data_IF_073450109514
#
_entry.id   IF_073450109514
#
_cell.length_a   1.000
_cell.length_b   1.000
_cell.length_c   1.000
_cell.angle_alpha   90.00
_cell.angle_beta   90.00
_cell.angle_gamma   90.00
#
_symmetry.space_group_name_H-M   'P 1'
#
loop_
_entity.id
_entity.type
_entity.pdbx_description
1 polymer ?
#
# COMPACT_ATOMS: atom_id res chain seq x y z
N UNK A 1 -19.66 15.41 -10.65
CA UNK A 1 -19.89 13.97 -10.97
C UNK A 1 -18.54 13.08 -10.62
N UNK A 2 -18.85 12.42 -10.07
CA UNK A 2 -18.02 11.35 -9.97
C UNK A 2 -17.75 10.48 -10.97
N UNK A 3 -16.74 9.96 -11.72
CA UNK A 3 -16.30 9.19 -12.79
C UNK A 3 -16.49 7.74 -12.00
N UNK A 4 -17.59 7.06 -12.97
CA UNK A 4 -17.89 5.64 -12.84
C UNK A 4 -16.49 4.21 -13.02
N UNK A 5 -16.25 3.76 -12.49
CA UNK A 5 -15.27 2.77 -13.39
C UNK A 5 -15.37 2.43 -14.79
N UNK A 6 -16.75 2.27 -15.13
CA UNK A 6 -16.35 2.00 -16.42
C UNK A 6 -16.45 3.22 -17.54
N UNK A 7 -16.69 4.03 -16.75
CA UNK A 7 -16.05 5.49 -17.95
C UNK A 7 -14.83 5.93 -17.76
N UNK A 8 -14.08 5.73 -16.73
CA UNK A 8 -12.57 5.57 -16.66
C UNK A 8 -12.04 4.58 -17.47
N UNK A 9 -12.39 3.35 -17.49
CA UNK A 9 -11.74 2.31 -18.46
C UNK A 9 -11.93 2.75 -19.87
N UNK A 10 -13.35 3.64 -20.27
CA UNK A 10 -13.18 3.99 -21.43
C UNK A 10 -12.19 4.95 -21.82
N UNK A 11 -11.79 5.79 -20.89
CA UNK A 11 -10.83 6.94 -20.79
C UNK A 11 -9.97 6.54 -20.90
N UNK A 12 -9.14 5.49 -20.37
CA UNK A 12 -8.31 4.89 -20.86
C UNK A 12 -7.75 4.07 -21.91
N UNK A 13 -8.79 3.47 -22.53
CA UNK A 13 -8.68 2.62 -23.88
C UNK A 13 -8.20 3.92 -24.86
N UNK A 14 -8.80 5.39 -24.89
CA UNK A 14 -8.73 6.02 -25.93
C UNK A 14 -7.67 6.91 -25.60
N UNK A 15 -7.03 6.63 -24.49
CA UNK A 15 -5.73 7.19 -23.96
C UNK A 15 -4.49 6.15 -24.84
N UNK A 16 -4.66 5.09 -24.56
CA UNK A 16 -3.91 3.66 -25.21
C UNK A 16 -3.59 3.70 -26.76
N UNK A 17 -4.79 4.17 -27.41
CA UNK A 17 -5.10 4.07 -28.48
C UNK A 17 -4.56 5.84 -29.75
N UNK A 18 -4.08 6.47 -28.54
CA UNK A 18 -3.07 7.84 -28.85
C UNK A 18 -1.50 7.43 -28.72
N UNK A 19 -1.42 6.48 -28.12
CA UNK A 19 0.01 5.93 -27.93
C UNK A 19 1.00 5.25 -29.55
N UNK A 20 2.45 5.30 -29.38
CA UNK A 20 2.47 4.92 -30.33
C UNK A 20 2.82 3.47 -30.51
N UNK A 21 2.23 2.68 -32.08
CA UNK A 21 2.08 1.15 -31.93
C UNK A 21 2.77 0.06 -30.37
N UNK A 22 3.92 0.25 -30.61
CA UNK A 22 5.02 -0.93 -30.32
C UNK A 22 4.46 -0.42 -28.72
N UNK A 23 4.72 0.39 -28.27
CA UNK A 23 4.00 0.87 -26.77
C UNK A 23 2.66 0.43 -26.07
N UNK A 24 1.55 0.43 -26.83
CA UNK A 24 0.74 0.02 -26.72
C UNK A 24 0.51 -1.59 -25.80
N UNK A 25 1.69 -2.40 -26.14
CA UNK A 25 1.26 -4.11 -25.57
C UNK A 25 1.84 -4.05 -24.50
N UNK A 26 3.08 -2.96 -24.19
CA UNK A 26 3.81 -2.83 -23.23
C UNK A 26 3.27 -2.07 -21.61
N UNK A 27 1.99 -1.00 -21.98
CA UNK A 27 2.01 -0.29 -21.26
C UNK A 27 0.59 -0.75 -20.75
N UNK A 28 0.30 -0.90 -19.34
CA UNK A 28 -0.18 -1.70 -18.47
C UNK A 28 -1.21 -0.37 -18.48
N UNK A 29 -3.09 -0.71 -18.12
CA UNK A 29 -3.59 0.39 -18.00
C UNK A 29 -3.68 1.92 -17.36
N UNK A 30 -2.68 1.13 -16.21
CA UNK A 30 -2.81 2.18 -15.03
C UNK A 30 -1.90 2.85 -15.12
N UNK A 31 -0.74 2.47 -16.21
CA UNK A 31 0.09 3.60 -16.54
C UNK A 31 -0.03 4.17 -17.63
N UNK A 32 -0.90 4.07 -18.53
CA UNK A 32 -1.28 4.69 -19.85
C UNK A 32 -1.34 6.26 -19.44
N UNK A 33 -2.45 6.72 -18.36
CA UNK A 33 -2.50 8.11 -18.29
C UNK A 33 -1.15 8.83 -17.89
N UNK A 34 0.16 8.38 -17.24
CA UNK A 34 1.09 8.80 -17.18
C UNK A 34 2.18 8.87 -18.19
N UNK A 35 1.83 7.99 -18.90
CA UNK A 35 2.92 7.84 -20.45
C UNK A 35 2.40 8.56 -21.73
N UNK A 36 0.63 9.19 -21.73
CA UNK A 36 -0.37 9.93 -22.67
C UNK A 36 0.38 11.04 -22.02
N UNK A 37 0.89 11.53 -20.91
CA UNK A 37 1.13 13.17 -20.39
C UNK A 37 2.48 12.94 -20.46
N UNK A 38 3.32 12.39 -21.16
CA UNK A 38 4.84 13.00 -21.67
C UNK A 38 4.76 13.21 -23.07
N UNK A 39 5.91 13.92 -23.01
CA UNK A 39 5.69 15.02 -24.39
C UNK A 39 6.07 13.58 -25.55
N UNK A 40 5.36 13.82 -26.83
CA UNK A 40 5.55 13.14 -27.76
C UNK A 40 6.98 12.31 -27.92
N UNK A 41 7.90 13.13 -28.05
CA UNK A 41 9.48 12.65 -27.74
C UNK A 41 9.91 11.90 -27.21
N UNK A 42 9.75 12.37 -25.52
CA UNK A 42 9.34 10.97 -24.95
C UNK A 42 8.78 9.57 -24.91
N UNK A 43 7.57 9.81 -25.05
CA UNK A 43 6.85 8.56 -25.42
C UNK A 43 7.94 7.72 -26.57
N UNK A 44 8.53 8.61 -27.90
CA UNK A 44 9.43 7.56 -28.30
C UNK A 44 10.60 7.19 -28.15
N UNK A 45 11.15 7.88 -26.90
CA UNK A 45 12.43 7.25 -26.12
C UNK A 45 12.09 5.77 -25.38
N UNK A 46 10.55 6.13 -24.61
CA UNK A 46 10.32 5.50 -23.67
C UNK A 46 9.89 3.82 -25.00
N UNK A 47 9.57 4.00 -25.81
CA UNK A 47 9.23 3.19 -27.14
C UNK A 47 10.49 2.56 -27.06
N UNK A 48 12.20 3.16 -27.31
CA UNK A 48 13.13 2.55 -27.90
C UNK A 48 13.36 2.15 -26.68
N UNK A 49 13.49 2.38 -25.46
CA UNK A 49 13.84 2.00 -23.70
C UNK A 49 13.23 0.33 -23.74
N UNK A 50 11.94 0.40 -24.06
CA UNK A 50 10.96 -0.79 -24.13
C UNK A 50 11.37 -2.14 -24.87
N UNK A 51 12.08 -1.71 -26.48
CA UNK A 51 12.20 -2.33 -26.91
C UNK A 51 14.15 -3.23 -27.07
N UNK A 52 14.56 -1.95 -26.36
CA UNK A 52 16.21 -2.41 -25.68
C UNK A 52 16.19 -3.13 -24.27
N UNK A 53 14.73 -3.69 -24.05
CA UNK A 53 14.81 -4.43 -22.78
C UNK A 53 14.47 -3.55 -21.43
N UNK A 54 13.72 -2.32 -21.57
CA UNK A 54 13.63 -1.91 -19.97
C UNK A 54 12.93 -2.54 -18.85
N UNK A 55 12.87 -3.02 -17.90
CA UNK A 55 11.91 -3.96 -16.96
C UNK A 55 11.10 -2.90 -16.59
N UNK A 56 11.47 -1.50 -16.19
CA UNK A 56 10.51 -0.99 -15.28
C UNK A 56 10.38 0.23 -15.88
N UNK A 57 8.64 0.04 -16.51
CA UNK A 57 8.45 1.17 -16.97
C UNK A 57 7.80 2.31 -16.37
N UNK A 58 7.27 2.18 -14.70
CA UNK A 58 7.06 3.61 -14.24
C UNK A 58 8.27 4.40 -13.87
N UNK A 59 9.62 3.40 -13.49
CA UNK A 59 10.23 4.36 -12.98
C UNK A 59 10.78 5.28 -14.22
N UNK A 60 10.98 4.89 -15.33
CA UNK A 60 11.95 5.53 -16.52
C UNK A 60 10.33 6.46 -16.52
N UNK A 61 9.15 6.50 -16.88
CA UNK A 61 7.76 7.41 -17.37
C UNK A 61 8.28 8.49 -16.14
N UNK A 62 8.72 7.79 -15.23
CA UNK A 62 8.84 9.23 -14.03
C UNK A 62 10.61 10.17 -14.33
N UNK A 63 11.41 9.36 -14.54
CA UNK A 63 12.76 9.70 -15.13
C UNK A 63 12.38 10.66 -16.32
N UNK A 64 11.51 10.21 -17.16
CA UNK A 64 11.09 11.11 -18.60
C UNK A 64 10.46 12.38 -18.10
N UNK A 65 9.76 12.31 -17.29
CA UNK A 65 8.62 13.72 -17.01
C UNK A 65 9.80 14.32 -15.76
N UNK A 66 10.78 14.21 -15.19
CA UNK A 66 11.65 15.54 -15.07
C UNK A 66 12.55 15.90 -15.87
N UNK A 67 13.05 14.93 -16.63
CA UNK A 67 13.90 15.37 -18.02
C UNK A 67 13.42 14.07 -19.39
N UNK A 68 12.53 14.98 -20.12
CA UNK A 68 12.74 14.56 -21.28
C UNK A 68 13.23 13.77 -22.20
N UNK A 69 14.90 14.70 -22.17
CA UNK A 69 15.94 14.23 -22.60
C UNK A 69 16.97 13.43 -22.31
N UNK A 70 16.74 12.82 -21.12
CA UNK A 70 17.04 11.38 -20.27
C UNK A 70 17.07 10.56 -21.58
N UNK A 71 18.75 10.18 -21.47
CA UNK A 71 18.72 9.23 -22.69
C UNK A 71 18.81 7.49 -22.38
N UNK A 72 18.36 6.43 -23.28
CA UNK A 72 18.08 5.35 -23.35
C UNK A 72 18.68 4.32 -22.10
N UNK A 73 19.75 4.53 -22.30
CA UNK A 73 21.02 3.74 -21.27
C UNK A 73 20.91 3.94 -19.95
N UNK A 74 20.55 5.16 -19.47
CA UNK A 74 20.45 5.88 -17.84
C UNK A 74 18.63 5.31 -17.49
N UNK A 75 18.22 5.52 -18.96
CA UNK A 75 16.84 4.59 -18.75
C UNK A 75 16.50 3.12 -17.89
N UNK A 76 17.65 2.23 -18.85
CA UNK A 76 17.59 0.82 -18.57
C UNK A 76 18.59 0.43 -17.27
N UNK A 77 19.43 1.58 -17.02
CA UNK A 77 19.97 1.20 -16.10
C UNK A 77 20.13 2.74 -14.85
N UNK A 78 19.26 2.73 -14.24
CA UNK A 78 18.72 3.87 -13.06
C UNK A 78 19.94 4.09 -12.37
N UNK A 79 20.98 4.63 -11.94
CA UNK A 79 21.60 4.96 -11.12
C UNK A 79 21.36 4.67 -9.59
N UNK A 80 21.93 3.54 -9.04
CA UNK A 80 21.34 3.23 -7.66
C UNK A 80 20.85 3.77 -6.55
N UNK A 81 21.35 5.25 -6.86
CA UNK A 81 21.53 6.34 -5.46
C UNK A 81 19.94 6.08 -4.76
N UNK A 82 18.86 5.59 -5.14
CA UNK A 82 17.29 5.71 -4.58
C UNK A 82 17.24 4.78 -3.65
N UNK A 83 17.62 3.25 -3.83
CA UNK A 83 17.09 2.39 -2.93
C UNK A 83 17.82 2.21 -1.68
N UNK A 84 18.52 3.27 -0.99
CA UNK A 84 18.62 2.94 0.76
C UNK A 84 17.48 2.97 1.17
N UNK A 85 16.23 2.08 1.25
CA UNK A 85 15.42 1.84 2.34
C UNK A 85 15.58 2.06 3.67
N UNK A 86 15.76 3.12 4.12
CA UNK A 86 15.71 2.76 5.92
C UNK A 86 14.66 2.67 5.89
N UNK A 87 15.02 1.49 7.00
CA UNK A 87 14.34 1.02 7.44
C UNK A 87 13.69 1.79 8.51
N UNK A 88 12.50 2.12 8.77
CA UNK A 88 11.64 2.86 8.98
C UNK A 88 11.95 2.66 10.64
N UNK A 89 12.49 3.49 11.64
CA UNK A 89 12.71 3.91 13.14
C UNK A 89 11.57 3.49 13.83
N UNK A 90 10.63 3.01 14.68
CA UNK A 90 9.48 2.99 15.29
C UNK A 90 9.33 4.09 16.13
N UNK A 91 8.62 5.10 15.21
CA UNK A 91 8.32 6.38 15.70
C UNK A 91 7.92 6.06 16.91
N UNK A 92 8.03 7.08 18.02
CA UNK A 92 7.58 7.70 19.45
C UNK A 92 5.48 7.72 19.78
N UNK A 93 5.20 7.85 18.34
CA UNK A 93 3.99 8.07 17.99
C UNK A 93 3.18 6.84 18.31
N UNK A 94 3.95 5.89 17.12
CA UNK A 94 3.70 4.21 17.34
C UNK A 94 3.34 3.30 18.49
N UNK A 95 4.59 3.91 19.16
CA UNK A 95 4.71 3.07 20.96
C UNK A 95 3.29 4.10 21.59
N UNK A 96 3.34 5.10 21.53
CA UNK A 96 2.05 6.08 21.98
C UNK A 96 1.18 5.23 21.93
N UNK A 97 0.66 4.89 20.86
CA UNK A 97 -0.90 4.83 20.49
C UNK A 97 -0.87 3.13 20.88
N UNK A 98 0.09 2.37 20.66
CA UNK A 98 0.10 0.80 21.17
C UNK A 98 -0.51 0.88 22.60
N UNK A 99 0.76 1.74 23.51
CA UNK A 99 0.57 1.42 25.04
C UNK A 99 -1.34 2.27 25.48
N UNK A 100 -1.93 3.17 24.63
CA UNK A 100 -3.15 3.39 24.90
C UNK A 100 -4.29 2.44 24.28
N UNK A 101 -3.77 1.61 23.29
CA UNK A 101 -4.68 0.48 22.85
C UNK A 101 -4.38 -0.66 24.06
N UNK A 102 -3.11 -1.20 24.60
CA UNK A 102 -2.92 -1.69 25.77
C UNK A 102 -3.79 -1.35 27.24
N UNK A 103 -3.62 -0.21 27.19
CA UNK A 103 -4.94 0.23 28.69
C UNK A 103 -6.42 0.41 28.20
N UNK A 104 -6.78 0.04 26.78
CA UNK A 104 -8.07 -0.47 26.11
C UNK A 104 -8.45 -1.41 27.02
N UNK A 105 -7.24 -2.28 26.66
CA UNK A 105 -7.28 -3.83 27.02
C UNK A 105 -7.45 -3.83 28.25
N UNK A 106 -6.82 -3.20 29.17
CA UNK A 106 -6.42 -3.32 30.17
C UNK A 106 -6.33 -2.24 31.24
N UNK A 107 -7.35 -1.62 31.67
CA UNK A 107 -7.69 -0.80 32.38
C UNK A 107 -7.23 -0.01 33.55
N UNK A 108 -6.78 -0.75 34.61
CA UNK A 108 -6.11 -1.28 35.09
C UNK A 108 -4.56 -1.06 35.37
N UNK A 109 -4.23 -1.25 34.29
CA UNK A 109 -2.44 -1.57 33.54
C UNK A 109 -2.19 0.65 34.17
N UNK A 110 -1.32 0.79 34.49
CA UNK A 110 -0.57 1.81 34.88
C UNK A 110 -0.16 1.91 33.43
N UNK A 111 0.51 3.51 33.18
CA UNK A 111 0.86 4.19 31.73
C UNK A 111 2.61 3.48 31.39
N UNK A 112 2.80 3.72 32.74
CA UNK A 112 4.14 3.31 32.48
C UNK A 112 4.57 2.12 32.52
N UNK A 113 3.57 0.71 32.72
CA UNK A 113 4.06 -0.52 32.33
C UNK A 113 3.32 -0.67 31.08
N UNK A 114 2.34 -0.52 30.67
CA UNK A 114 1.59 -0.38 29.25
C UNK A 114 3.05 0.38 28.05
N UNK A 115 3.57 1.00 28.87
CA UNK A 115 5.25 1.60 27.59
C UNK A 115 5.79 0.80 27.94
N UNK A 116 6.18 0.75 29.18
CA UNK A 116 7.47 -0.89 29.16
C UNK A 116 7.20 -2.12 28.40
N UNK A 117 5.75 -2.46 28.19
CA UNK A 117 5.17 -3.67 27.76
C UNK A 117 5.40 -3.38 26.20
N UNK A 118 4.77 -2.33 26.02
CA UNK A 118 5.06 -1.91 24.51
C UNK A 118 6.38 -2.09 23.49
N UNK A 119 7.30 -1.80 24.58
CA UNK A 119 9.03 -2.00 24.53
C UNK A 119 9.43 -3.14 24.61
N UNK A 120 9.03 -4.11 25.15
CA UNK A 120 9.06 -5.38 25.21
C UNK A 120 9.41 -6.36 24.13
N UNK A 121 10.15 -6.99 23.79
CA UNK A 121 10.71 -8.27 22.74
C UNK A 121 9.32 -8.69 22.02
N UNK A 122 8.06 -9.65 23.12
CA UNK A 122 6.62 -9.99 22.77
C UNK A 122 5.91 -9.01 21.97
N UNK A 123 5.96 -7.57 22.13
CA UNK A 123 5.55 -6.43 20.98
C UNK A 123 5.86 -6.27 20.11
N UNK A 124 6.94 -7.26 19.51
CA UNK A 124 8.05 -6.29 18.30
C UNK A 124 6.70 -6.44 17.64
N UNK A 125 6.75 -7.62 17.18
CA UNK A 125 4.96 -8.29 15.88
C UNK A 125 4.16 -6.67 16.37
N UNK A 126 3.49 -6.06 16.60
CA UNK A 126 2.43 -5.45 16.99
C UNK A 126 3.32 -3.87 17.08
N UNK A 127 4.13 -3.60 17.30
CA UNK A 127 5.12 -2.36 16.79
C UNK A 127 5.17 -2.64 15.49
N UNK A 128 5.69 -3.61 14.53
CA UNK A 128 6.03 -3.33 13.25
C UNK A 128 4.97 -3.21 12.32
N UNK A 129 3.34 -4.09 12.95
CA UNK A 129 1.91 -4.14 12.08
C UNK A 129 1.63 -2.37 12.45
N UNK A 130 1.70 -1.82 13.56
CA UNK A 130 1.23 -0.98 13.74
C UNK A 130 2.13 0.43 12.55
N UNK A 131 3.29 0.19 12.54
CA UNK A 131 4.28 0.93 11.64
C UNK A 131 3.82 0.85 10.40
N UNK A 132 3.77 -0.71 9.50
CA UNK A 132 3.42 -0.89 8.77
C UNK A 132 1.95 -0.54 7.96
N UNK A 133 1.05 -0.06 8.98
CA UNK A 133 0.01 0.13 8.89
C UNK A 133 -0.57 1.96 9.00
N UNK A 134 0.68 2.31 9.95
CA UNK A 134 0.79 3.98 9.35
C UNK A 134 1.39 4.47 8.22
N UNK A 135 2.96 3.72 7.84
CA UNK A 135 3.02 3.83 6.20
C UNK A 135 2.26 3.29 5.81
N UNK A 136 1.69 2.11 5.32
CA UNK A 136 -0.06 2.26 4.34
C UNK A 136 -1.02 3.41 4.27
N UNK A 137 -1.59 4.18 5.29
CA UNK A 137 -2.25 5.10 4.97
C UNK A 137 -1.54 6.58 4.71
N UNK A 138 -0.55 6.41 5.02
CA UNK A 138 0.64 8.42 4.55
C UNK A 138 0.88 7.82 3.39
N UNK A 139 1.09 6.61 2.85
CA UNK A 139 0.98 6.37 0.94
C UNK A 139 -0.21 7.18 0.14
N UNK A 140 0.63 7.96 -0.68
CA UNK A 140 0.35 8.59 -1.65
C UNK A 140 -0.61 7.64 -2.88
N UNK A 141 0.00 6.22 -2.91
CA UNK A 141 -0.74 5.04 -3.51
C UNK A 141 -1.44 4.81 -3.25
N UNK A 142 -2.34 4.51 -1.96
CA UNK A 142 -3.25 3.68 -1.35
C UNK A 142 -4.66 4.06 -2.17
N UNK A 143 -4.73 5.21 -2.71
CA UNK A 143 -5.77 5.82 -3.25
C UNK A 143 -5.95 5.09 -4.74
N UNK A 144 -5.08 4.37 -5.48
CA UNK A 144 -4.79 3.84 -6.52
C UNK A 144 -6.19 2.84 -6.45
N UNK A 145 -6.86 2.05 -7.09
CA UNK A 145 -8.05 1.37 -6.99
C UNK A 145 -7.24 0.00 -6.74
N UNK A 146 -6.47 -0.35 -7.93
CA UNK A 146 -6.32 -1.84 -7.17
C UNK A 146 -5.25 -2.02 -5.83
N UNK A 147 -4.56 -0.70 -5.75
CA UNK A 147 -3.84 -1.09 -4.18
C UNK A 147 -4.98 -1.44 -3.29
N UNK A 148 -6.07 -0.39 -3.43
CA UNK A 148 -6.90 -0.01 -2.53
C UNK A 148 -7.82 -1.26 -1.90
N UNK A 149 -7.96 -2.32 -3.70
CA UNK A 149 -8.67 -3.26 -3.56
C UNK A 149 -7.66 -4.41 -2.61
N UNK A 150 -6.43 -4.67 -3.40
CA UNK A 150 -5.55 -5.57 -2.40
C UNK A 150 -5.19 -5.67 -1.37
N UNK A 151 -4.74 -4.03 -1.10
CA UNK A 151 -4.88 -4.32 0.72
C UNK A 151 -5.77 -4.41 1.47
N UNK A 152 -7.03 -3.74 1.02
CA UNK A 152 -8.77 -4.37 1.46
C UNK A 152 -8.92 -5.74 1.37
N UNK A 153 -8.60 -6.57 0.29
CA UNK A 153 -8.85 -8.17 0.50
C UNK A 153 -7.53 -8.57 1.63
N UNK A 154 -6.04 -8.26 1.76
CA UNK A 154 -5.24 -8.47 2.70
C UNK A 154 -5.89 -8.49 3.92
N UNK A 155 -6.00 -7.22 4.31
CA UNK A 155 -6.60 -6.81 5.86
C UNK A 155 -7.86 -7.24 6.32
N UNK A 156 -8.84 -7.96 5.04
CA UNK A 156 -9.91 -8.80 5.52
C UNK A 156 -9.74 -10.08 5.73
N UNK A 157 -8.47 -10.28 5.05
CA UNK A 157 -7.95 -11.87 5.36
C UNK A 157 -7.37 -12.26 6.55
N UNK A 158 -6.71 -11.27 6.94
CA UNK A 158 -5.85 -10.92 8.25
C UNK A 158 -6.90 -11.28 9.54
N UNK A 159 -7.61 -10.25 9.13
CA UNK A 159 -9.12 -10.16 10.26
C UNK A 159 -9.59 -11.12 10.16
N UNK A 160 -9.82 -11.94 9.57
CA UNK A 160 -10.96 -13.14 9.93
C UNK A 160 -9.61 -14.79 10.48
N UNK A 161 -8.51 -14.35 10.15
CA UNK A 161 -7.19 -15.38 10.59
C UNK A 161 -6.89 -14.52 12.22
N UNK A 162 -7.21 -13.30 12.48
CA UNK A 162 -6.98 -13.06 13.96
C UNK A 162 -8.35 -13.26 14.62
N UNK A 163 -9.52 -13.72 14.10
CA UNK A 163 -10.43 -13.52 14.77
C UNK A 163 -10.91 -15.57 14.84
N UNK A 164 -10.16 -15.86 13.76
CA UNK A 164 -10.30 -17.34 14.25
C UNK A 164 -9.10 -17.76 15.75
N UNK A 165 -8.11 -16.86 15.64
CA UNK A 165 -7.42 -17.46 17.18
C UNK A 165 -7.70 -16.37 18.05
N UNK A 166 -8.54 -15.97 18.37
CA UNK A 166 -9.17 -14.84 19.44
C UNK A 166 -10.56 -16.10 19.45
N UNK A 167 -11.26 -16.88 18.69
CA UNK A 167 -12.34 -18.12 19.03
C UNK A 167 -11.70 -18.63 20.01
N UNK A 168 -9.99 -18.95 19.73
CA UNK A 168 -9.59 -20.19 20.66
C UNK A 168 -8.93 -19.58 21.69
N UNK A 169 -8.76 -18.49 21.96
CA UNK A 169 -8.55 -17.82 23.57
C UNK A 169 -9.20 -17.01 24.07
N UNK A 170 -10.05 -17.59 25.57
CA UNK A 170 -11.31 -17.54 25.78
C UNK A 170 -10.95 -16.02 26.80
N UNK A 171 -9.74 -16.04 27.43
CA UNK A 171 -9.11 -14.94 28.26
C UNK A 171 -9.02 -13.45 27.56
N UNK A 172 -8.47 -13.76 25.88
CA UNK A 172 -8.52 -12.59 25.19
C UNK A 172 -10.19 -12.17 24.67
N UNK A 173 -10.93 -12.88 24.17
CA UNK A 173 -12.22 -12.41 24.33
C UNK A 173 -13.07 -11.84 25.46
N UNK A 174 -12.80 -12.57 26.93
CA UNK A 174 -12.73 -11.48 28.00
C UNK A 174 -12.77 -10.22 28.41
N UNK A 175 -11.10 -9.96 27.79
CA UNK A 175 -10.97 -8.93 27.46
C UNK A 175 -10.82 -7.77 26.57
N UNK A 176 -11.73 -8.53 25.16
CA UNK A 176 -11.79 -7.76 24.34
C UNK A 176 -13.77 -7.10 25.18
N UNK A 177 -14.51 -7.72 25.60
CA UNK A 177 -15.46 -7.72 25.47
C UNK A 177 -15.63 -6.47 26.98
N UNK A 178 -14.74 -6.17 27.64
CA UNK A 178 -14.38 -5.73 29.15
C UNK A 178 -13.51 -4.10 28.43
N UNK A 179 -12.96 -4.49 27.39
CA UNK A 179 -12.52 -3.15 26.35
C UNK A 179 -13.32 -2.38 25.80
N UNK A 180 -12.93 -1.13 25.87
CA UNK A 180 -13.89 -0.10 24.65
C UNK A 180 -13.46 -0.51 23.22
N UNK A 181 -12.63 -1.51 22.84
CA UNK A 181 -12.08 -1.71 21.70
C UNK A 181 -13.64 -1.99 20.85
N UNK A 182 -14.04 -1.66 19.49
CA UNK A 182 -15.13 -2.09 18.45
C UNK A 182 -14.34 -3.83 18.52
N UNK A 183 -15.13 -5.09 19.12
CA UNK A 183 -15.37 -6.03 18.77
C UNK A 183 -17.10 -6.50 18.49
N UNK A 184 -17.11 -7.15 17.01
CA UNK A 184 -17.82 -7.62 16.51
C UNK A 184 -17.27 -8.95 15.63
N UNK A 185 -17.37 -9.89 15.86
CA UNK A 185 -16.98 -11.15 14.54
C UNK A 185 -17.69 -10.52 13.38
N UNK A 186 -16.77 -10.64 12.05
CA UNK A 186 -17.76 -10.24 10.86
C UNK A 186 -18.69 -11.15 10.98
N UNK A 187 -19.83 -10.90 10.73
CA UNK A 187 -21.33 -11.12 10.09
C UNK A 187 -21.06 -11.20 8.56
N UNK A 188 -20.58 -11.23 7.97
CA UNK A 188 -20.13 -11.53 6.64
C UNK A 188 -19.51 -12.98 6.16
N UNK A 189 -19.62 -13.84 6.96
CA UNK A 189 -19.26 -15.35 6.36
C UNK A 189 -19.79 -16.31 6.27
N UNK A 190 -21.44 -15.77 6.05
CA UNK A 190 -22.08 -16.71 5.29
C UNK A 190 -23.02 -16.41 4.25
N UNK A 191 -22.74 -16.86 3.02
CA UNK A 191 -23.44 -16.51 1.96
C UNK A 191 -24.64 -17.56 1.71
N UNK A 192 -24.48 -18.78 2.64
CA UNK A 192 -25.26 -20.37 2.78
C UNK A 192 -26.46 -19.67 4.26
N UNK A 193 -27.23 -18.50 4.46
CA UNK A 193 -28.66 -19.05 5.61
C UNK A 193 -29.79 -18.53 4.74
#
# INVERSE_FOLDING_TARGET
MTENYQAKRARWRRLLESLPEGLREHVSLRNVESVAALPPPAQVKLLEAVQAGLKRLPGAVEQLRVNPDTPVEELLHPSAVTAAEEQPQISQQVKNELAGLVQLCFPDMPRVSAEALVEADVMDIARQTAQVHRLLFQSDHLRTDFVLLAVYGLIRGSLDQLEELIKQAPAIQQALLQSDLPWKPNEWSNPHA
#
